data_IF_046311397695
#
_entry.id   IF_046311397695
#
_cell.length_a   1.000
_cell.length_b   1.000
_cell.length_c   1.000
_cell.angle_alpha   90.00
_cell.angle_beta   90.00
_cell.angle_gamma   90.00
#
_symmetry.space_group_name_H-M   'P 1'
#
loop_
_entity.id
_entity.type
_entity.pdbx_description
1 polymer ?
#
# COMPACT_ATOMS: atom_id res chain seq x y z
N UNK A 1 -0.09 -12.05 -4.08
CA UNK A 1 -0.13 -11.70 -5.43
C UNK A 1 1.46 -11.74 -6.15
N UNK A 2 2.26 -10.67 -5.57
CA UNK A 2 2.92 -10.72 -5.70
C UNK A 2 4.07 -12.01 -5.71
N UNK A 3 4.17 -12.46 -4.55
CA UNK A 3 4.99 -13.70 -4.02
C UNK A 3 4.43 -15.09 -5.10
N UNK A 4 3.28 -14.59 -6.00
CA UNK A 4 2.98 -16.26 -7.21
C UNK A 4 3.60 -15.30 -8.05
N UNK A 5 3.75 -14.85 -8.61
CA UNK A 5 4.50 -14.10 -9.97
C UNK A 5 5.95 -14.62 -9.20
N UNK A 6 6.67 -14.28 -8.03
CA UNK A 6 8.25 -14.16 -7.73
C UNK A 6 8.27 -16.16 -8.07
N UNK A 7 7.36 -16.76 -7.53
CA UNK A 7 7.86 -18.54 -7.38
C UNK A 7 7.22 -18.79 -8.55
N UNK A 8 6.60 -18.31 -9.82
CA UNK A 8 6.69 -18.76 -10.78
C UNK A 8 7.91 -18.35 -11.94
N UNK A 9 8.32 -17.17 -11.48
CA UNK A 9 9.33 -16.75 -11.86
C UNK A 9 10.56 -17.66 -11.87
N UNK A 10 10.56 -18.24 -10.00
CA UNK A 10 11.56 -18.59 -9.94
C UNK A 10 11.61 -20.34 -10.51
N UNK A 11 10.87 -20.68 -10.61
CA UNK A 11 10.02 -22.28 -11.06
C UNK A 11 10.56 -22.35 -12.98
N UNK A 12 10.04 -21.38 -13.45
CA UNK A 12 10.47 -21.65 -14.59
C UNK A 12 11.26 -20.93 -15.03
N UNK A 13 12.15 -20.12 -14.37
CA UNK A 13 13.54 -19.37 -14.71
C UNK A 13 13.44 -18.23 -15.70
N UNK A 14 12.38 -17.62 -16.11
CA UNK A 14 11.84 -16.72 -17.29
C UNK A 14 11.20 -15.69 -16.71
N UNK A 15 11.47 -14.56 -16.89
CA UNK A 15 10.57 -12.74 -16.71
C UNK A 15 9.27 -12.90 -17.93
N UNK A 16 9.08 -13.58 -18.40
CA UNK A 16 8.03 -13.52 -19.19
C UNK A 16 6.70 -14.09 -18.91
N UNK A 17 5.76 -13.50 -18.75
CA UNK A 17 4.35 -14.09 -17.78
C UNK A 17 3.90 -15.10 -18.51
N UNK A 18 4.11 -15.51 -20.01
CA UNK A 18 3.87 -16.16 -21.17
C UNK A 18 4.02 -17.84 -20.55
N UNK A 19 5.08 -18.07 -20.24
CA UNK A 19 5.79 -19.38 -19.22
C UNK A 19 5.59 -19.37 -18.19
N UNK A 20 4.38 -18.77 -17.42
CA UNK A 20 4.30 -18.98 -16.03
C UNK A 20 2.24 -19.59 -16.35
N UNK A 21 2.02 -19.91 -17.13
CA UNK A 21 0.10 -20.53 -17.41
C UNK A 21 0.46 -21.85 -16.59
N UNK A 22 1.50 -22.55 -16.60
CA UNK A 22 1.31 -23.80 -16.06
C UNK A 22 1.32 -23.42 -14.41
N UNK A 23 2.42 -22.93 -13.62
CA UNK A 23 2.42 -22.56 -12.58
C UNK A 23 1.72 -21.67 -11.86
N UNK A 24 0.54 -21.48 -12.24
CA UNK A 24 -0.33 -21.29 -11.26
C UNK A 24 -0.77 -21.53 -9.80
N UNK A 25 -1.40 -20.83 -9.10
CA UNK A 25 -1.47 -20.98 -7.53
C UNK A 25 -2.68 -21.82 -7.46
N UNK A 26 -2.60 -22.91 -6.14
CA UNK A 26 -3.17 -23.86 -5.96
C UNK A 26 -4.98 -22.94 -5.44
N UNK A 27 -4.44 -22.39 -4.87
CA UNK A 27 -5.71 -21.34 -4.71
C UNK A 27 -6.92 -20.44 -5.36
N UNK A 28 -5.87 -20.08 -6.90
CA UNK A 28 -6.26 -19.06 -7.34
C UNK A 28 -7.24 -19.90 -8.52
N UNK A 29 -7.99 -19.69 -9.42
CA UNK A 29 -8.46 -20.18 -9.82
C UNK A 29 -8.22 -19.92 -11.40
N UNK A 30 -7.96 -20.79 -12.03
CA UNK A 30 -7.05 -21.02 -13.64
C UNK A 30 -7.32 -19.86 -14.48
N UNK A 31 -8.81 -19.52 -14.69
CA UNK A 31 -9.43 -18.98 -16.10
C UNK A 31 -8.62 -17.43 -15.43
N UNK A 32 -8.63 -17.04 -14.07
CA UNK A 32 -8.09 -15.74 -13.46
C UNK A 32 -6.25 -15.61 -14.01
N UNK A 33 -5.84 -16.66 -12.96
CA UNK A 33 -4.26 -16.87 -13.00
C UNK A 33 -3.84 -16.37 -14.89
N UNK A 34 -4.61 -17.17 -15.79
CA UNK A 34 -4.05 -16.95 -17.72
C UNK A 34 -4.45 -15.60 -17.99
N UNK A 35 -5.46 -15.47 -17.26
CA UNK A 35 -6.32 -13.60 -17.60
C UNK A 35 -4.85 -12.65 -17.13
N UNK A 36 -4.44 -13.06 -15.55
CA UNK A 36 -3.46 -12.02 -15.33
C UNK A 36 -1.97 -12.50 -16.21
N UNK A 37 -1.46 -13.64 -16.68
CA UNK A 37 -0.48 -13.86 -17.10
C UNK A 37 -0.06 -13.29 -19.00
N UNK A 38 -2.08 -13.08 -19.19
CA UNK A 38 -1.84 -12.02 -20.30
C UNK A 38 -1.70 -11.00 -20.39
N UNK A 39 -2.16 -10.37 -19.18
CA UNK A 39 -2.41 -8.94 -19.10
C UNK A 39 -0.63 -8.51 -18.61
N UNK A 40 -0.16 -8.96 -17.84
CA UNK A 40 1.13 -8.82 -17.18
C UNK A 40 1.78 -8.00 -18.25
N UNK A 41 2.18 -9.08 -19.68
CA UNK A 41 3.19 -8.45 -20.38
C UNK A 41 2.62 -7.17 -21.14
N UNK A 42 1.30 -6.45 -21.45
CA UNK A 42 0.76 -5.65 -21.74
C UNK A 42 1.64 -4.32 -21.75
N UNK A 43 2.18 -3.41 -22.73
CA UNK A 43 2.89 -2.55 -22.69
C UNK A 43 1.82 -1.55 -21.68
N UNK A 44 0.18 -0.99 -21.80
CA UNK A 44 0.06 -0.38 -20.49
C UNK A 44 0.22 -0.86 -18.73
N UNK A 45 -0.16 -1.87 -18.40
CA UNK A 45 -0.02 -2.71 -17.40
C UNK A 45 1.43 -2.73 -17.31
N UNK A 46 2.25 -2.58 -18.01
CA UNK A 46 4.06 -2.34 -17.25
C UNK A 46 4.11 -0.17 -17.20
N UNK A 47 3.80 0.07 -17.97
CA UNK A 47 3.70 1.62 -17.98
C UNK A 47 3.52 1.96 -16.28
N UNK A 48 2.34 1.54 -16.08
CA UNK A 48 1.18 1.57 -14.74
C UNK A 48 2.15 0.61 -13.76
N UNK A 49 2.59 -0.21 -13.94
CA UNK A 49 3.31 -0.95 -12.67
C UNK A 49 4.78 0.00 -12.39
N UNK A 50 5.31 0.29 -13.60
CA UNK A 50 6.02 1.36 -12.93
C UNK A 50 6.45 2.62 -12.82
N UNK A 51 5.06 3.21 -12.78
CA UNK A 51 4.92 4.54 -12.26
C UNK A 51 4.78 4.24 -10.98
N UNK A 52 3.69 3.66 -10.49
CA UNK A 52 3.52 2.81 -9.60
C UNK A 52 4.43 2.48 -8.44
N UNK A 53 5.72 1.85 -9.06
CA UNK A 53 7.05 1.43 -8.05
C UNK A 53 7.96 2.68 -8.03
N UNK A 54 7.84 3.80 -9.02
CA UNK A 54 8.53 5.14 -8.65
C UNK A 54 7.97 6.00 -7.85
N UNK A 55 6.45 6.21 -7.97
CA UNK A 55 5.87 6.71 -6.68
C UNK A 55 5.79 6.50 -5.68
N UNK A 56 5.92 4.79 -5.07
CA UNK A 56 6.44 4.01 -4.10
C UNK A 56 7.70 4.69 -3.62
N UNK A 57 8.87 4.30 -4.81
CA UNK A 57 9.85 5.20 -4.37
C UNK A 57 9.99 6.35 -3.57
N UNK A 58 9.79 7.23 -4.30
CA UNK A 58 9.40 8.95 -4.34
C UNK A 58 8.99 8.91 -2.72
N UNK A 59 8.24 8.37 -1.97
CA UNK A 59 7.50 8.67 -0.88
C UNK A 59 7.76 7.43 -0.18
N UNK A 60 9.04 7.20 0.53
CA UNK A 60 9.35 6.41 1.77
C UNK A 60 8.27 6.14 2.76
N UNK A 61 8.11 7.52 3.21
CA UNK A 61 7.82 7.98 4.27
C UNK A 61 6.13 7.55 4.17
N UNK A 62 5.38 7.21 3.30
CA UNK A 62 4.18 7.21 3.10
C UNK A 62 3.82 5.62 2.53
N UNK A 63 4.80 4.96 2.22
CA UNK A 63 5.26 3.76 1.82
C UNK A 63 5.08 2.86 3.03
N UNK A 64 5.65 3.63 4.21
CA UNK A 64 4.92 2.50 5.50
C UNK A 64 3.44 1.80 5.43
N UNK A 65 3.09 1.28 5.17
CA UNK A 65 1.97 0.09 5.40
C UNK A 65 1.79 0.89 7.02
N UNK A 66 1.08 1.90 6.87
CA UNK A 66 0.52 1.82 8.94
C UNK A 66 -0.70 1.46 8.86
N UNK A 67 -0.05 -0.10 8.99
CA UNK A 67 -1.42 -1.07 9.87
C UNK A 67 -1.64 -0.80 10.54
N UNK A 68 -2.24 0.63 11.08
CA UNK A 68 -3.19 1.19 12.16
C UNK A 68 -2.81 2.44 12.47
N UNK A 69 -3.91 2.86 12.49
CA UNK A 69 -4.29 4.29 12.58
C UNK A 69 -3.13 4.95 13.62
N UNK A 70 -2.62 6.46 13.07
CA UNK A 70 -1.73 6.95 13.63
C UNK A 70 -2.12 7.20 14.95
N UNK A 71 -1.51 6.50 16.24
CA UNK A 71 -1.71 6.39 17.18
C UNK A 71 -2.12 7.43 18.33
N UNK A 72 -2.71 7.43 19.21
CA UNK A 72 -2.85 9.05 20.29
C UNK A 72 -1.60 8.93 20.79
N UNK A 73 -0.65 8.32 20.92
CA UNK A 73 0.65 8.79 21.23
C UNK A 73 1.42 9.71 20.37
N UNK A 74 1.15 9.13 19.11
CA UNK A 74 1.98 9.78 17.62
C UNK A 74 1.26 11.19 18.05
N UNK A 75 -0.02 11.30 18.41
CA UNK A 75 -0.65 12.75 17.89
C UNK A 75 -0.61 13.16 19.04
N UNK A 76 -0.63 13.24 19.97
CA UNK A 76 0.08 13.79 21.48
C UNK A 76 1.65 14.29 21.11
N UNK A 77 2.21 13.43 20.85
CA UNK A 77 3.65 13.90 20.47
C UNK A 77 3.86 15.22 19.50
N UNK A 78 3.49 15.07 18.36
CA UNK A 78 3.04 15.95 17.16
C UNK A 78 2.44 17.16 17.78
N UNK A 79 1.58 17.14 18.63
CA UNK A 79 0.59 18.13 19.12
C UNK A 79 1.63 19.03 20.33
N UNK A 80 2.60 18.30 21.06
CA UNK A 80 3.40 18.69 22.30
C UNK A 80 4.62 19.57 21.12
N UNK A 81 4.94 19.17 20.22
CA UNK A 81 6.04 19.35 19.41
C UNK A 81 5.12 20.66 18.53
N UNK A 82 4.09 20.71 18.40
CA UNK A 82 3.28 22.41 17.65
C UNK A 82 3.29 23.35 18.47
N UNK A 83 2.60 22.79 20.10
CA UNK A 83 2.05 23.56 21.19
C UNK A 83 3.48 24.21 22.46
N UNK A 84 4.72 23.31 21.87
CA UNK A 84 6.06 23.84 22.67
C UNK A 84 5.86 23.45 24.05
N UNK A 85 4.53 22.23 24.60
CA UNK A 85 4.32 22.32 26.02
C UNK A 85 3.53 21.10 25.70
N UNK A 86 3.30 21.02 27.07
CA UNK A 86 2.18 19.43 26.96
C UNK A 86 1.28 19.39 26.36
N UNK A 87 0.12 18.77 25.89
CA UNK A 87 -1.04 18.98 25.55
C UNK A 87 -2.09 18.74 25.87
N UNK A 88 -3.24 19.51 26.34
CA UNK A 88 -4.26 18.98 27.47
C UNK A 88 -5.31 17.74 26.57
N UNK A 89 -5.59 16.95 27.08
CA UNK A 89 -6.85 15.68 26.90
C UNK A 89 -7.75 16.57 25.67
N UNK A 90 -8.27 17.64 26.14
CA UNK A 90 -9.22 18.37 25.30
C UNK A 90 -8.73 18.34 23.83
N UNK A 91 -7.15 18.95 23.91
CA UNK A 91 -6.82 19.57 22.74
C UNK A 91 -6.62 18.60 21.63
N UNK A 92 -6.15 17.25 22.32
CA UNK A 92 -5.69 15.72 21.89
C UNK A 92 -6.96 15.53 21.32
N UNK A 93 -8.09 15.13 21.88
CA UNK A 93 -9.87 14.57 21.75
C UNK A 93 -9.99 15.53 20.36
N UNK A 94 -10.22 16.76 20.36
CA UNK A 94 -10.05 18.02 18.92
C UNK A 94 -9.23 17.86 17.92
N UNK A 95 -8.17 17.57 18.19
CA UNK A 95 -7.15 17.38 17.28
C UNK A 95 -7.16 16.16 16.37
N UNK A 96 -7.96 15.10 17.29
CA UNK A 96 -8.13 13.69 16.54
C UNK A 96 -9.43 13.31 15.86
N UNK A 97 -11.00 14.21 16.70
CA UNK A 97 -12.01 13.78 16.56
C UNK A 97 -12.85 14.82 15.59
N UNK A 98 -12.56 16.01 15.61
CA UNK A 98 -12.96 17.06 14.83
C UNK A 98 -12.65 17.10 13.28
N UNK A 99 -13.70 17.34 13.19
CA UNK A 99 -13.54 17.44 11.13
C UNK A 99 -12.60 18.33 11.10
N UNK A 100 -11.96 18.03 9.37
CA UNK A 100 -11.29 19.23 9.13
C UNK A 100 -12.12 20.18 8.66
N UNK A 101 -12.05 21.49 8.97
CA UNK A 101 -13.07 22.29 8.13
C UNK A 101 -14.41 23.01 8.98
N UNK A 102 -14.53 22.08 10.06
CA UNK A 102 -16.09 22.11 10.61
C UNK A 102 -15.59 22.14 12.26
N UNK A 103 -16.91 22.71 13.27
CA UNK A 103 -16.48 22.04 14.53
C UNK A 103 -17.48 21.05 14.84
N UNK A 104 -17.74 20.39 13.80
CA UNK A 104 -18.57 19.04 14.13
C UNK A 104 -17.65 17.96 14.49
N UNK A 105 -17.94 16.92 15.70
CA UNK A 105 -17.46 15.70 15.90
C UNK A 105 -17.20 14.60 14.82
N UNK A 106 -16.69 13.33 14.49
CA UNK A 106 -16.83 12.76 14.18
C UNK A 106 -17.38 11.27 14.90
#
# INVERSE_FOLDING_TARGET
>A
MYEARDKAMKTTGSRDPTAWLDYGLVWLRRDYWESLCHRWPTRPWQERSQAAKCNRASHPEKNVHNSGFVSYATHNQKLHHELKRAPTFCELFDRTHKQKGTDDYV
#
